data_IF_458618906664
#
_entry.id   IF_458618906664
#
_cell.length_a   1.000
_cell.length_b   1.000
_cell.length_c   1.000
_cell.angle_alpha   90.00
_cell.angle_beta   90.00
_cell.angle_gamma   90.00
#
_symmetry.space_group_name_H-M   'P 1'
#
loop_
_entity.id
_entity.type
_entity.pdbx_description
1 polymer ?
#
# COMPACT_ATOMS: atom_id res chain seq x y z
N UNK A 1 -25.11 -56.18 72.67
CA UNK A 1 -24.65 -56.08 71.74
C UNK A 1 -24.01 -54.80 71.00
N UNK A 2 -22.69 -54.54 71.03
CA UNK A 2 -21.69 -53.58 70.57
C UNK A 2 -21.36 -53.22 69.47
N UNK A 3 -21.30 -52.34 69.05
CA UNK A 3 -21.01 -51.87 67.74
C UNK A 3 -19.30 -51.97 67.37
N UNK A 4 -19.22 -52.68 66.47
CA UNK A 4 -17.76 -52.94 65.90
C UNK A 4 -17.20 -51.43 65.42
N UNK A 5 -15.99 -51.11 65.61
CA UNK A 5 -15.35 -50.20 65.50
C UNK A 5 -14.66 -50.17 64.06
N UNK A 6 -14.74 -49.86 63.29
CA UNK A 6 -13.73 -49.67 61.90
C UNK A 6 -12.72 -48.58 62.09
N UNK A 7 -11.74 -49.08 61.94
CA UNK A 7 -10.54 -48.47 62.08
C UNK A 7 -10.04 -47.85 60.65
N UNK A 8 -9.96 -47.00 60.05
CA UNK A 8 -9.28 -45.74 59.06
C UNK A 8 -7.80 -46.23 59.16
N UNK A 9 -7.47 -46.54 58.21
CA UNK A 9 -6.02 -46.71 58.41
C UNK A 9 -5.55 -44.96 57.74
N UNK A 10 -5.37 -44.03 58.08
CA UNK A 10 -4.88 -43.05 57.19
C UNK A 10 -3.38 -43.21 56.71
N UNK A 11 -2.95 -43.59 55.52
CA UNK A 11 -2.02 -43.37 54.45
C UNK A 11 -1.57 -42.21 54.80
N UNK A 12 -0.10 -41.46 54.72
CA UNK A 12 0.50 -40.46 55.09
C UNK A 12 0.20 -39.60 53.80
N UNK A 13 -0.29 -38.29 53.92
CA UNK A 13 -0.47 -37.42 52.84
C UNK A 13 1.18 -36.51 52.53
N UNK A 14 2.14 -36.98 52.82
CA UNK A 14 3.36 -36.54 52.23
C UNK A 14 4.28 -36.73 51.30
N UNK A 15 3.58 -37.84 50.45
CA UNK A 15 4.05 -38.09 49.07
C UNK A 15 3.29 -37.21 47.75
N UNK A 16 1.97 -36.76 48.14
CA UNK A 16 1.72 -36.35 47.08
C UNK A 16 1.99 -34.65 46.20
N UNK A 17 2.76 -33.93 47.28
CA UNK A 17 3.11 -33.18 46.87
C UNK A 17 4.70 -32.72 46.29
N UNK A 18 5.23 -33.82 46.42
CA UNK A 18 6.72 -33.98 45.89
C UNK A 18 6.49 -34.47 44.21
N UNK A 19 5.22 -35.41 44.00
CA UNK A 19 4.69 -35.60 42.04
C UNK A 19 4.58 -34.28 41.94
N UNK A 20 3.97 -33.45 42.45
CA UNK A 20 3.65 -32.08 41.76
C UNK A 20 4.26 -31.23 41.34
N UNK A 21 5.63 -31.13 42.32
CA UNK A 21 6.83 -30.32 42.15
C UNK A 21 7.57 -30.95 40.95
N UNK A 22 7.92 -32.02 40.49
CA UNK A 22 8.58 -32.75 39.80
C UNK A 22 7.91 -32.84 38.14
N UNK A 23 6.24 -32.37 37.92
CA UNK A 23 6.05 -32.44 36.97
C UNK A 23 5.87 -30.89 36.39
N UNK A 24 6.24 -29.71 37.29
CA UNK A 24 6.23 -28.51 37.08
C UNK A 24 7.87 -27.72 36.62
N UNK A 25 9.13 -28.72 37.15
CA UNK A 25 10.18 -28.24 36.56
C UNK A 25 10.25 -29.06 35.07
N UNK A 26 9.68 -29.87 34.06
CA UNK A 26 10.13 -30.19 32.99
C UNK A 26 9.25 -29.22 31.90
N UNK A 27 8.92 -28.22 32.38
CA UNK A 27 8.30 -27.07 31.16
C UNK A 27 9.26 -25.92 31.09
N UNK A 28 10.39 -25.68 31.74
CA UNK A 28 11.12 -24.52 31.72
C UNK A 28 12.01 -24.52 30.39
N UNK A 29 11.61 -25.57 29.11
CA UNK A 29 12.72 -25.69 28.05
C UNK A 29 11.98 -25.00 26.80
N UNK A 30 10.41 -25.01 26.79
CA UNK A 30 9.88 -25.15 25.57
C UNK A 30 9.08 -23.34 25.37
N UNK A 31 9.83 -22.71 26.07
CA UNK A 31 9.62 -21.25 25.52
C UNK A 31 11.01 -20.53 25.29
N UNK A 32 11.63 -20.53 24.35
CA UNK A 32 12.91 -20.19 23.95
C UNK A 32 11.80 -19.24 22.92
N UNK A 33 11.70 -18.10 23.38
CA UNK A 33 11.73 -16.71 22.81
C UNK A 33 12.38 -16.56 22.18
N UNK A 34 12.49 -16.49 20.83
CA UNK A 34 13.13 -16.49 20.09
C UNK A 34 14.19 -15.57 20.02
N UNK A 35 15.26 -15.30 20.60
CA UNK A 35 16.11 -14.14 21.40
C UNK A 35 15.65 -13.03 19.83
N UNK A 36 15.55 -11.95 20.95
CA UNK A 36 16.01 -10.46 20.44
C UNK A 36 16.98 -10.31 19.57
N UNK A 37 17.63 -10.57 18.72
CA UNK A 37 19.11 -10.73 17.96
C UNK A 37 18.63 -11.16 16.40
N UNK A 38 17.25 -10.69 15.91
CA UNK A 38 17.21 -10.33 14.56
C UNK A 38 17.43 -8.77 14.18
N UNK A 39 18.95 -8.10 14.38
CA UNK A 39 18.82 -7.16 13.47
C UNK A 39 17.89 -7.13 12.34
N UNK A 40 17.04 -6.44 12.13
CA UNK A 40 15.98 -6.39 11.59
C UNK A 40 17.57 -5.80 10.27
N UNK A 41 18.43 -6.77 9.52
CA UNK A 41 19.26 -5.83 8.34
C UNK A 41 17.58 -5.56 7.31
N UNK A 42 17.68 -4.55 7.21
CA UNK A 42 16.82 -3.54 6.07
C UNK A 42 17.09 -4.11 5.11
N UNK A 43 16.59 -5.27 3.96
CA UNK A 43 16.63 -5.38 2.85
C UNK A 43 17.55 -4.57 1.99
N UNK A 44 18.84 -4.59 1.58
CA UNK A 44 19.77 -3.71 0.81
C UNK A 44 19.49 -3.90 -0.50
N UNK A 45 18.40 -3.42 -1.22
CA UNK A 45 17.94 -4.14 -2.55
C UNK A 45 16.78 -3.49 -2.81
N UNK A 46 16.19 -2.78 -3.89
CA UNK A 46 15.20 -2.73 -4.49
C UNK A 46 14.18 -3.80 -4.92
N UNK A 47 13.19 -3.95 -3.80
CA UNK A 47 12.23 -5.14 -4.18
C UNK A 47 10.96 -4.05 -4.39
N UNK A 48 10.06 -4.68 -5.50
CA UNK A 48 8.59 -4.75 -5.78
C UNK A 48 7.88 -6.25 -5.36
N UNK A 49 6.74 -5.88 -5.06
CA UNK A 49 5.50 -6.98 -4.25
C UNK A 49 3.91 -6.38 -5.49
N UNK A 50 3.62 -7.65 -6.02
CA UNK A 50 2.67 -7.52 -6.94
C UNK A 50 2.03 -8.47 -6.53
N UNK A 51 0.57 -8.23 -5.96
CA UNK A 51 -0.77 -8.86 -5.63
C UNK A 51 -1.69 -9.35 -6.69
N UNK A 52 -2.05 -10.21 -6.76
CA UNK A 52 -2.57 -10.89 -7.85
C UNK A 52 -4.10 -11.84 -7.30
N UNK A 53 -5.34 -11.35 -7.79
CA UNK A 53 -6.47 -12.62 -7.53
C UNK A 53 -6.45 -13.07 -8.97
N UNK A 54 -6.97 -14.78 -8.39
CA UNK A 54 -6.93 -15.56 -9.07
C UNK A 54 -8.03 -16.26 -8.96
N UNK A 55 -8.74 -16.83 -10.04
CA UNK A 55 -9.81 -17.77 -9.76
C UNK A 55 -9.63 -19.10 -8.70
N UNK A 56 -9.76 -19.04 -7.36
CA UNK A 56 -9.38 -19.87 -6.43
C UNK A 56 -7.58 -19.72 -6.13
N UNK A 57 -6.92 -19.00 -6.44
CA UNK A 57 -5.51 -18.36 -5.59
C UNK A 57 -4.94 -17.10 -5.71
N UNK A 58 -4.81 -16.67 -4.82
CA UNK A 58 -4.56 -15.46 -4.13
C UNK A 58 -3.32 -15.23 -3.93
N UNK A 59 -2.20 -14.76 -4.48
CA UNK A 59 -1.33 -14.67 -4.10
C UNK A 59 -0.11 -12.85 -4.22
N UNK A 60 1.19 -13.09 -3.94
CA UNK A 60 2.10 -12.18 -3.83
C UNK A 60 3.16 -12.17 -4.43
N UNK A 61 3.61 -11.87 -6.19
CA UNK A 61 4.89 -11.93 -6.31
C UNK A 61 5.99 -10.87 -6.00
N UNK A 62 7.07 -11.50 -5.59
CA UNK A 62 7.68 -10.42 -5.05
C UNK A 62 8.97 -10.75 -6.37
N UNK A 63 9.68 -9.45 -6.38
CA UNK A 63 10.70 -9.78 -7.13
C UNK A 63 11.45 -8.63 -6.78
N UNK A 64 13.25 -8.73 -7.17
CA UNK A 64 14.35 -7.91 -7.11
C UNK A 64 14.57 -7.13 -8.20
N UNK A 65 14.41 -6.09 -8.30
CA UNK A 65 15.04 -4.93 -9.35
C UNK A 65 16.72 -5.12 -9.53
N UNK A 66 16.99 -5.81 -9.64
CA UNK A 66 18.56 -6.16 -9.35
C UNK A 66 18.96 -6.04 -11.25
N UNK A 67 19.86 -4.58 -11.47
CA UNK A 67 20.67 -5.05 -12.75
C UNK A 67 19.37 -4.18 -13.72
N UNK A 68 18.37 -4.09 -13.43
CA UNK A 68 16.92 -3.56 -14.57
C UNK A 68 16.55 -4.75 -14.94
N UNK A 69 16.07 -5.99 -14.30
CA UNK A 69 15.83 -7.32 -14.34
C UNK A 69 14.56 -7.17 -13.78
N UNK A 70 13.35 -7.93 -13.47
CA UNK A 70 12.43 -8.62 -12.77
C UNK A 70 13.37 -9.99 -12.05
N UNK A 71 13.70 -10.07 -11.16
CA UNK A 71 14.36 -11.43 -10.89
C UNK A 71 13.31 -12.02 -9.35
N UNK A 72 12.57 -13.04 -9.09
CA UNK A 72 11.47 -13.67 -7.99
C UNK A 72 12.53 -13.47 -6.88
N UNK A 73 11.74 -12.83 -6.10
CA UNK A 73 12.46 -14.04 -4.85
C UNK A 73 12.28 -14.38 -4.17
N UNK A 74 13.31 -14.58 -3.10
CA UNK A 74 13.22 -16.36 -2.38
C UNK A 74 11.58 -16.19 -1.86
N UNK A 75 11.15 -17.29 -2.13
CA UNK A 75 9.78 -18.10 -1.78
C UNK A 75 8.79 -17.50 -2.58
N UNK A 76 8.96 -16.45 -3.48
CA UNK A 76 7.71 -15.98 -4.39
C UNK A 76 7.15 -17.28 -5.00
N UNK A 77 5.84 -17.44 -5.62
CA UNK A 77 5.27 -16.20 -4.84
C UNK A 77 4.12 -16.79 -3.56
N UNK A 78 4.02 -15.89 -3.11
CA UNK A 78 3.74 -15.95 -1.64
C UNK A 78 2.21 -16.32 -1.27
N UNK A 79 1.52 -17.20 -1.40
CA UNK A 79 0.01 -17.26 -0.94
C UNK A 79 -0.54 -16.87 -0.30
N UNK A 80 -1.31 -16.45 -0.52
CA UNK A 80 -3.04 -15.71 0.26
C UNK A 80 -3.86 -16.23 0.66
N UNK A 81 -4.18 -16.59 1.71
CA UNK A 81 -5.85 -17.48 2.29
C UNK A 81 -6.88 -16.31 2.39
N UNK A 82 -6.31 -15.25 1.56
CA UNK A 82 -7.49 -14.07 1.03
C UNK A 82 -7.51 -13.29 -0.46
N UNK A 83 -8.29 -12.73 -0.89
CA UNK A 83 -8.16 -11.46 -1.94
C UNK A 83 -7.35 -10.11 -1.38
N UNK A 84 -6.68 -9.96 -1.63
CA UNK A 84 -5.69 -9.16 -1.64
C UNK A 84 -6.21 -7.36 -2.61
N UNK A 85 -6.73 -6.34 -1.67
CA UNK A 85 -7.29 -4.84 -2.35
C UNK A 85 -6.29 -4.16 -2.29
N UNK A 86 -5.28 -3.38 -1.35
CA UNK A 86 -4.11 -2.95 -1.52
C UNK A 86 -2.99 -3.57 -0.78
N UNK A 87 -1.58 -2.70 -1.37
CA UNK A 87 -0.47 -3.06 -0.55
C UNK A 87 -0.02 -1.81 -0.19
N UNK A 88 0.89 -1.73 0.68
CA UNK A 88 2.05 -0.56 1.30
C UNK A 88 3.23 -0.99 1.75
N UNK A 89 4.78 -1.08 1.55
CA UNK A 89 5.68 -0.82 2.42
C UNK A 89 5.85 0.76 3.09
N UNK A 90 6.60 -0.10 4.35
CA UNK A 90 7.15 1.40 5.30
C UNK A 90 8.29 1.73 4.56
N UNK A 91 8.54 2.81 5.01
CA UNK A 91 10.08 3.76 4.25
C UNK A 91 11.32 3.42 5.01
N UNK A 92 11.19 2.70 5.97
CA UNK A 92 12.48 1.73 6.48
C UNK A 92 12.14 0.35 5.82
N UNK A 93 11.77 0.02 4.50
CA UNK A 93 11.78 -0.87 4.09
C UNK A 93 11.90 -2.69 4.81
N UNK A 94 10.92 -2.28 5.94
CA UNK A 94 10.92 -3.28 6.77
C UNK A 94 9.73 -4.18 6.97
N UNK A 95 8.59 -3.68 6.53
CA UNK A 95 7.62 -4.42 6.66
C UNK A 95 6.40 -3.99 5.30
N UNK A 96 5.64 -5.12 4.80
CA UNK A 96 4.40 -4.76 3.74
C UNK A 96 3.03 -4.95 5.04
N UNK A 97 2.01 -4.24 4.11
CA UNK A 97 0.99 -4.12 4.97
C UNK A 97 0.01 -4.72 3.83
N UNK A 98 -0.61 -5.75 3.72
CA UNK A 98 -2.00 -6.15 2.92
C UNK A 98 -2.95 -5.93 3.40
N UNK A 99 -4.30 -5.12 2.63
CA UNK A 99 -5.76 -5.06 3.00
C UNK A 99 -5.76 -6.35 2.25
N UNK A 100 -7.19 -7.32 2.90
CA UNK A 100 -7.87 -8.11 2.34
C UNK A 100 -9.17 -7.23 1.86
N UNK A 101 -9.84 -7.77 1.01
CA UNK A 101 -11.32 -7.19 0.65
C UNK A 101 -12.09 -8.26 1.48
N UNK A 102 -12.90 -8.04 2.13
CA UNK A 102 -14.01 -9.18 2.52
C UNK A 102 -14.62 -9.87 2.13
N UNK A 103 -13.66 -11.55 3.00
CA UNK A 103 -14.36 -12.34 2.53
C UNK A 103 -15.93 -13.23 2.37
N UNK A 104 -16.10 -12.85 3.52
CA UNK A 104 -16.95 -14.05 3.97
C UNK A 104 -18.32 -12.82 5.13
N UNK A 105 -17.89 -12.10 5.81
CA UNK A 105 -18.18 -11.38 6.94
C UNK A 105 -18.75 -9.79 6.88
N UNK A 106 -18.31 -9.14 5.63
CA UNK A 106 -18.04 -7.94 5.48
C UNK A 106 -16.65 -7.23 6.30
N UNK A 107 -16.13 -7.50 7.13
CA UNK A 107 -15.02 -7.18 7.52
C UNK A 107 -13.93 -7.40 6.82
N UNK A 108 -13.09 -6.18 6.57
CA UNK A 108 -11.72 -7.04 6.21
C UNK A 108 -10.92 -6.79 7.17
N UNK A 109 -9.51 -7.49 6.87
CA UNK A 109 -8.61 -7.38 7.51
C UNK A 109 -7.09 -7.04 7.07
N UNK A 110 -5.69 -6.16 7.60
CA UNK A 110 -4.99 -5.76 7.53
C UNK A 110 -3.58 -6.83 8.09
N UNK A 111 -3.29 -7.65 6.88
CA UNK A 111 -2.21 -7.93 7.54
C UNK A 111 -0.62 -7.99 7.18
N UNK A 112 0.43 -7.89 8.17
CA UNK A 112 1.71 -7.54 8.56
C UNK A 112 2.29 -8.58 8.15
N UNK A 113 3.50 -8.11 7.10
CA UNK A 113 4.69 -9.18 6.97
C UNK A 113 5.96 -8.30 6.84
N UNK A 114 6.97 -8.69 7.39
CA UNK A 114 8.31 -8.54 7.80
C UNK A 114 8.84 -8.96 6.33
N UNK A 115 10.04 -7.77 5.78
CA UNK A 115 10.55 -7.83 4.84
C UNK A 115 12.02 -7.95 4.68
N UNK A 116 12.78 -9.52 4.99
CA UNK A 116 13.81 -10.22 5.35
C UNK A 116 14.76 -9.77 4.02
N UNK A 117 16.18 -10.12 4.51
CA UNK A 117 17.10 -10.03 3.43
C UNK A 117 16.61 -11.09 1.88
N UNK A 118 16.92 -10.09 1.01
CA UNK A 118 16.64 -10.57 -0.35
C UNK A 118 15.26 -10.30 -0.52
N UNK A 119 14.40 -9.72 -0.10
CA UNK A 119 12.98 -9.44 0.19
C UNK A 119 11.67 -10.48 0.44
N UNK A 120 12.52 -11.50 0.89
CA UNK A 120 11.61 -12.29 1.54
C UNK A 120 10.71 -11.87 2.37
N UNK A 121 9.43 -12.41 1.89
CA UNK A 121 8.12 -12.17 3.37
C UNK A 121 7.87 -13.10 4.18
N UNK A 122 8.10 -12.82 5.27
CA UNK A 122 7.18 -13.33 6.71
C UNK A 122 6.45 -12.79 7.57
N UNK A 123 5.03 -13.88 7.39
CA UNK A 123 3.82 -12.81 7.80
C UNK A 123 4.29 -12.93 9.16
N UNK A 124 3.35 -11.80 9.98
CA UNK A 124 3.58 -11.43 11.57
C UNK A 124 2.19 -12.15 11.98
N UNK A 125 2.60 -11.53 13.08
CA UNK A 125 1.31 -12.11 14.49
C UNK A 125 0.74 -13.37 14.23
N UNK A 126 1.53 -14.18 13.37
CA UNK A 126 1.22 -15.95 13.67
C UNK A 126 -0.31 -15.82 12.30
N UNK A 127 -0.40 -14.84 11.32
CA UNK A 127 -0.64 -14.80 10.54
C UNK A 127 -2.81 -14.50 10.55
N UNK A 128 -2.63 -14.13 11.71
CA UNK A 128 -3.65 -13.30 12.36
C UNK A 128 -3.70 -11.53 11.73
N UNK A 129 -4.72 -11.25 10.98
CA UNK A 129 -5.07 -10.01 10.47
C UNK A 129 -5.20 -9.28 11.90
N UNK A 130 -5.43 -7.81 11.40
CA UNK A 130 -6.34 -7.07 12.59
C UNK A 130 -7.65 -6.69 11.79
N UNK A 131 -8.36 -6.87 12.63
CA UNK A 131 -9.59 -6.11 12.12
C UNK A 131 -9.83 -4.44 11.40
N UNK A 132 -10.57 -5.01 10.34
CA UNK A 132 -10.35 -2.83 9.52
C UNK A 132 -11.46 -3.34 8.86
N UNK A 133 -12.26 -2.10 8.52
CA UNK A 133 -12.91 -1.85 7.38
C UNK A 133 -12.33 -2.79 5.79
N UNK A 134 -13.54 -2.92 5.00
CA UNK A 134 -13.25 -3.03 3.58
C UNK A 134 -12.13 -2.29 3.06
N UNK A 135 -10.73 -2.20 3.21
CA UNK A 135 -10.19 -1.51 2.49
C UNK A 135 -9.50 -1.04 0.73
N UNK A 136 -9.80 -0.04 0.68
CA UNK A 136 -9.30 0.09 -0.80
C UNK A 136 -8.38 0.68 -1.27
N UNK A 137 -7.87 1.46 -0.13
CA UNK A 137 -6.08 1.83 -0.46
C UNK A 137 -5.28 2.24 0.84
N UNK A 138 -4.46 1.92 0.63
CA UNK A 138 -3.15 2.25 2.30
C UNK A 138 -1.96 3.21 1.72
N UNK A 139 -1.74 3.41 2.84
CA UNK A 139 -0.60 4.45 2.68
C UNK A 139 0.63 4.15 4.40
N UNK A 140 1.57 4.83 4.15
CA UNK A 140 2.25 4.78 5.76
C UNK A 140 3.05 6.18 5.35
N UNK A 141 3.05 6.91 7.25
CA UNK A 141 3.45 8.34 6.73
C UNK A 141 5.20 8.21 6.70
N UNK A 142 5.49 9.21 6.21
CA UNK A 142 6.56 9.16 5.64
C UNK A 142 7.98 8.50 7.20
N UNK A 143 7.55 8.98 8.25
CA UNK A 143 8.18 8.42 9.42
C UNK A 143 7.93 7.15 9.82
N UNK A 144 7.71 6.12 9.12
CA UNK A 144 7.00 4.81 9.43
C UNK A 144 6.50 4.75 10.58
N UNK A 145 5.55 5.48 11.19
CA UNK A 145 4.74 5.12 12.47
C UNK A 145 3.23 5.54 12.42
N UNK A 146 3.08 5.94 11.14
CA UNK A 146 1.15 5.79 11.04
C UNK A 146 1.00 4.86 9.78
N UNK A 147 -0.38 3.97 9.60
CA UNK A 147 -0.74 4.07 8.43
C UNK A 147 -2.06 4.34 8.44
N UNK A 148 -2.54 4.27 7.44
CA UNK A 148 -3.88 4.83 6.93
C UNK A 148 -4.98 4.23 5.97
N UNK A 149 -5.91 3.74 5.87
CA UNK A 149 -6.50 3.19 5.30
C UNK A 149 -8.16 3.73 4.73
N UNK A 150 -8.43 4.18 3.65
CA UNK A 150 -9.04 4.02 2.75
C UNK A 150 -10.24 3.38 3.18
N UNK A 151 -11.33 2.95 3.27
CA UNK A 151 -12.52 2.08 3.46
C UNK A 151 -13.15 2.55 2.10
N UNK A 152 -13.49 0.83 1.31
CA UNK A 152 -14.27 0.66 0.49
C UNK A 152 -15.09 1.25 0.05
N UNK A 153 -16.53 1.69 1.18
CA UNK A 153 -17.44 1.98 1.60
C UNK A 153 -17.80 3.79 1.52
N UNK A 154 -16.38 4.33 1.47
CA UNK A 154 -16.13 6.06 0.85
C UNK A 154 -16.49 6.84 2.44
N UNK A 155 -16.75 6.05 3.61
CA UNK A 155 -17.40 6.78 4.63
C UNK A 155 -16.43 7.26 5.84
N UNK A 156 -15.42 6.36 5.29
CA UNK A 156 -14.29 6.88 6.75
C UNK A 156 -12.38 6.33 6.17
N UNK A 157 -11.96 7.12 6.47
CA UNK A 157 -10.48 6.86 6.65
C UNK A 157 -10.07 6.58 7.51
N UNK A 158 -9.18 5.16 8.16
CA UNK A 158 -8.86 4.95 9.51
C UNK A 158 -7.45 4.92 9.68
N UNK A 159 -7.11 5.31 10.76
CA UNK A 159 -5.78 5.66 11.43
C UNK A 159 -5.39 4.32 12.12
N UNK A 160 -3.65 3.75 12.46
CA UNK A 160 -3.26 2.81 12.30
C UNK A 160 -1.92 3.38 13.05
N UNK A 161 -1.47 3.09 14.18
CA UNK A 161 -0.15 2.97 14.64
C UNK A 161 0.91 1.59 14.55
N UNK A 162 1.69 2.21 14.01
CA UNK A 162 2.85 0.64 13.74
C UNK A 162 3.96 0.88 14.88
N UNK A 163 3.82 -0.16 15.72
CA UNK A 163 5.32 -0.75 16.43
C UNK A 163 6.18 -0.78 15.49
N UNK A 164 7.05 -0.01 15.29
CA UNK A 164 8.15 0.29 14.46
C UNK A 164 9.23 -1.03 15.21
N UNK A 165 9.03 -2.15 15.85
CA UNK A 165 10.18 -2.80 16.05
C UNK A 165 9.17 -4.26 15.82
N UNK A 166 8.08 -4.42 16.17
CA UNK A 166 7.06 -5.49 15.49
C UNK A 166 6.23 -5.88 14.28
N UNK A 167 6.31 -4.97 13.61
CA UNK A 167 5.04 -4.12 12.82
C UNK A 167 3.50 -4.09 12.84
N UNK A 168 3.16 -4.25 14.49
CA UNK A 168 2.25 -4.87 14.72
C UNK A 168 1.23 -3.22 14.61
N UNK A 169 -0.17 -3.24 14.48
CA UNK A 169 -0.97 -2.50 13.75
C UNK A 169 -1.77 -2.20 15.23
N UNK A 170 -2.06 -0.87 15.91
CA UNK A 170 -2.74 -0.71 16.84
C UNK A 170 -3.75 0.32 15.96
N UNK A 171 -4.95 0.55 16.22
CA UNK A 171 -6.03 1.19 15.65
C UNK A 171 -6.06 2.47 16.63
N UNK A 172 -6.19 3.72 16.20
CA UNK A 172 -6.03 4.88 16.74
C UNK A 172 -6.91 6.07 16.49
N UNK A 173 -7.65 6.32 15.55
CA UNK A 173 -8.44 6.92 14.89
C UNK A 173 -9.41 7.03 13.97
N UNK A 174 -10.69 6.86 13.73
CA UNK A 174 -11.11 7.35 12.39
C UNK A 174 -11.92 8.59 12.40
N UNK A 175 -11.21 9.27 10.31
CA UNK A 175 -12.05 10.23 9.53
C UNK A 175 -12.93 10.65 9.07
N UNK A 176 -13.65 10.77 9.24
CA UNK A 176 -15.11 10.89 8.14
C UNK A 176 -14.56 11.73 6.56
N UNK A 177 -15.39 10.90 5.63
CA UNK A 177 -14.62 11.34 4.13
C UNK A 177 -15.98 12.41 4.01
N UNK A 178 -15.70 13.41 3.61
CA UNK A 178 -16.48 14.62 3.01
C UNK A 178 -17.15 14.61 1.51
N UNK A 179 -18.07 13.83 1.66
CA UNK A 179 -18.30 14.27 -0.14
C UNK A 179 -18.49 15.19 -0.57
N UNK A 180 -18.45 15.72 -1.46
CA UNK A 180 -18.49 16.99 -2.45
C UNK A 180 -19.90 16.86 -2.78
N UNK A 181 -20.91 18.09 -3.20
CA UNK A 181 -21.97 18.19 -3.86
C UNK A 181 -22.28 18.14 -4.85
N UNK A 182 -22.77 16.24 -5.12
CA UNK A 182 -23.59 15.91 -5.95
C UNK A 182 -22.67 15.11 -6.97
N UNK A 183 -21.62 14.26 -6.28
CA UNK A 183 -20.70 13.54 -7.07
C UNK A 183 -21.15 12.18 -6.01
N UNK A 184 -20.30 11.00 -6.78
CA UNK A 184 -20.25 9.72 -6.26
C UNK A 184 -18.99 9.31 -5.41
N UNK A 185 -19.16 9.13 -4.80
CA UNK A 185 -18.44 8.55 -4.01
C UNK A 185 -17.73 7.38 -3.82
N UNK A 186 -16.25 7.28 -4.90
CA UNK A 186 -15.92 5.74 -5.16
C UNK A 186 -14.50 5.68 -4.58
N UNK A 187 -13.75 5.29 -3.22
CA UNK A 187 -12.27 5.46 -2.88
C UNK A 187 -12.08 4.77 -3.80
N UNK A 188 -10.65 5.25 -4.32
CA UNK A 188 -9.51 4.70 -5.69
C UNK A 188 -8.24 5.06 -4.77
N UNK A 189 -7.85 6.01 -4.14
CA UNK A 189 -6.51 6.23 -3.70
C UNK A 189 -6.18 6.83 -2.67
N UNK A 190 -5.06 6.13 -1.87
CA UNK A 190 -4.87 7.63 -0.94
C UNK A 190 -3.43 7.56 -1.21
N UNK A 191 -2.86 8.82 -0.68
CA UNK A 191 -1.31 9.38 -0.16
C UNK A 191 -1.06 9.90 0.82
N UNK A 192 0.01 10.14 1.60
CA UNK A 192 0.26 11.14 2.70
C UNK A 192 1.64 11.47 2.03
N UNK A 193 1.49 12.82 1.83
CA UNK A 193 2.62 13.92 1.22
C UNK A 193 3.71 13.60 1.70
N UNK A 194 5.12 13.43 1.44
CA UNK A 194 6.21 13.02 1.76
C UNK A 194 6.75 14.20 2.94
N UNK A 195 6.02 15.74 2.63
CA UNK A 195 6.67 16.19 3.81
C UNK A 195 5.66 15.91 5.37
N UNK A 196 4.59 14.43 5.37
CA UNK A 196 3.96 14.58 6.36
C UNK A 196 3.32 15.36 6.75
N UNK A 197 2.60 16.56 6.39
CA UNK A 197 1.56 17.33 6.30
C UNK A 197 0.33 17.55 6.28
N UNK A 198 -0.39 16.50 4.96
CA UNK A 198 -1.60 16.10 4.37
C UNK A 198 -1.64 14.54 4.13
N UNK A 199 -2.67 14.42 3.89
CA UNK A 199 -3.15 13.12 3.82
C UNK A 199 -3.88 13.36 2.22
N UNK A 200 -3.85 12.89 1.31
CA UNK A 200 -5.30 12.88 0.13
C UNK A 200 -5.78 11.84 -0.12
N UNK A 201 -7.29 12.21 -0.64
CA UNK A 201 -7.84 10.40 -1.15
C UNK A 201 -8.78 10.87 -1.88
N UNK A 202 -8.69 10.53 -3.33
CA UNK A 202 -9.16 10.51 -4.37
C UNK A 202 -10.66 9.49 -4.20
N UNK A 203 -11.25 10.22 -4.91
CA UNK A 203 -12.92 10.00 -4.23
C UNK A 203 -13.94 9.74 -5.23
N UNK A 204 -13.39 9.50 -6.55
CA UNK A 204 -14.10 9.02 -8.00
C UNK A 204 -14.32 10.91 -8.34
N UNK A 205 -16.05 10.84 -8.99
CA UNK A 205 -16.67 11.62 -9.01
C UNK A 205 -16.88 12.96 -8.11
N UNK A 206 -16.74 12.15 -6.59
CA UNK A 206 -16.91 13.31 -6.04
C UNK A 206 -15.75 13.67 -5.42
N UNK A 207 -14.33 14.07 -6.20
CA UNK A 207 -13.61 15.03 -5.85
C UNK A 207 -12.20 14.42 -5.08
N UNK A 208 -11.69 14.79 -4.95
CA UNK A 208 -10.44 14.74 -3.16
C UNK A 208 -11.15 15.16 -2.15
N UNK A 209 -10.72 14.54 -1.20
CA UNK A 209 -10.26 14.89 0.17
C UNK A 209 -8.99 15.27 0.66
N UNK A 210 -8.55 16.47 1.39
CA UNK A 210 -7.15 16.88 1.75
C UNK A 210 -7.52 16.90 3.15
N UNK A 211 -6.58 16.33 4.04
CA UNK A 211 -6.83 16.13 5.59
C UNK A 211 -5.26 16.60 5.84
N UNK A 212 -5.49 18.26 6.50
CA UNK A 212 -3.75 18.02 7.26
C UNK A 212 -3.85 17.31 8.52
N UNK A 213 -2.22 16.90 8.10
CA UNK A 213 -1.16 15.74 8.72
C UNK A 213 -0.40 16.16 9.96
N UNK A 214 -0.38 15.82 10.86
CA UNK A 214 0.79 16.05 11.57
C UNK A 214 1.36 14.52 12.19
N UNK A 215 2.35 14.12 11.46
CA UNK A 215 3.26 12.72 11.86
C UNK A 215 4.06 12.62 13.26
N UNK A 216 4.04 13.96 13.82
CA UNK A 216 4.68 13.52 15.53
C UNK A 216 3.55 13.06 16.24
N UNK A 217 2.41 13.63 15.84
CA UNK A 217 0.70 13.37 16.74
C UNK A 217 0.43 11.59 16.22
N UNK A 218 0.34 11.54 15.22
CA UNK A 218 -0.70 10.68 14.10
C UNK A 218 -1.96 11.43 13.85
N UNK A 219 -2.15 12.91 14.28
CA UNK A 219 -3.37 13.31 14.64
C UNK A 219 -3.73 14.28 12.34
N UNK A 220 -4.56 13.72 11.60
CA UNK A 220 -5.20 14.43 10.84
C UNK A 220 -6.23 15.56 11.49
N UNK A 221 -6.93 16.25 10.17
CA UNK A 221 -7.56 17.29 10.87
C UNK A 221 -9.36 16.59 10.94
N UNK A 222 -9.95 17.20 11.62
CA UNK A 222 -11.18 16.76 11.79
C UNK A 222 -12.17 16.54 10.59
N UNK A 223 -12.05 17.37 9.65
CA UNK A 223 -12.23 17.64 8.32
C UNK A 223 -11.64 18.45 7.06
N UNK A 224 -11.62 17.40 6.00
CA UNK A 224 -10.87 17.64 5.22
C UNK A 224 -11.60 18.57 3.98
N UNK A 225 -10.58 19.58 3.32
CA UNK A 225 -10.25 20.58 2.43
C UNK A 225 -10.70 19.46 0.90
N UNK A 226 -11.71 20.07 0.04
CA UNK A 226 -12.15 19.14 -0.75
C UNK A 226 -11.40 20.14 -2.17
N UNK A 227 -11.35 19.17 -2.92
CA UNK A 227 -10.94 19.85 -4.38
C UNK A 227 -11.93 18.95 -5.26
N UNK A 228 -12.65 19.66 -5.86
CA UNK A 228 -13.88 19.31 -6.71
C UNK A 228 -13.32 18.84 -8.26
N UNK A 229 -13.59 18.10 -8.98
CA UNK A 229 -13.26 17.66 -10.38
C UNK A 229 -13.22 18.53 -11.17
N UNK A 230 -12.85 18.50 -12.04
CA UNK A 230 -12.68 19.58 -13.23
C UNK A 230 -14.20 19.95 -13.88
N UNK A 231 -14.73 18.69 -13.53
CA UNK A 231 -16.05 18.93 -14.40
C UNK A 231 -17.47 17.75 -13.25
N UNK A 232 -18.26 17.97 -13.65
CA UNK A 232 -19.48 17.13 -12.66
C UNK A 232 -19.48 15.28 -13.41
N UNK A 233 -19.05 15.05 -14.97
CA UNK A 233 -18.80 14.11 -15.36
C UNK A 233 -17.46 13.36 -15.07
N UNK A 234 -16.29 14.61 -14.60
CA UNK A 234 -15.11 13.49 -14.30
C UNK A 234 -14.84 13.26 -12.72
N UNK A 235 -13.85 11.80 -12.96
CA UNK A 235 -13.66 11.12 -12.22
C UNK A 235 -12.29 10.85 -11.83
N UNK A 236 -11.80 10.98 -10.55
CA UNK A 236 -10.29 10.75 -10.45
C UNK A 236 -10.55 9.61 -9.84
N UNK A 237 -9.47 8.64 -10.24
CA UNK A 237 -8.90 7.19 -9.73
C UNK A 237 -7.73 7.11 -8.95
N UNK A 238 -6.82 7.96 -9.47
CA UNK A 238 -5.27 7.18 -8.88
C UNK A 238 -4.81 9.13 -8.72
N UNK A 239 -3.89 9.15 -7.76
CA UNK A 239 -2.98 10.25 -7.67
C UNK A 239 -1.49 9.62 -6.85
N UNK A 240 -0.43 10.60 -7.04
CA UNK A 240 0.56 10.88 -6.69
C UNK A 240 0.75 12.30 -6.30
N UNK A 241 1.92 12.14 -5.23
CA UNK A 241 2.51 13.32 -4.91
C UNK A 241 3.57 13.67 -4.82
N UNK A 242 4.63 14.75 -5.22
CA UNK A 242 6.03 15.09 -5.07
C UNK A 242 6.61 15.39 -3.98
N UNK A 243 7.87 15.76 -3.85
CA UNK A 243 8.42 16.38 -2.98
C UNK A 243 8.21 18.28 -2.89
N UNK A 244 7.44 18.82 -3.33
CA UNK A 244 7.37 20.25 -3.35
C UNK A 244 5.99 20.54 -2.94
N UNK A 245 4.99 18.75 -2.83
CA UNK A 245 3.71 19.19 -2.53
C UNK A 245 2.53 19.64 -3.73
N UNK A 246 3.34 19.46 -4.69
CA UNK A 246 2.53 18.78 -5.90
C UNK A 246 1.48 17.82 -6.20
N UNK A 247 0.16 18.22 -5.73
CA UNK A 247 -0.73 16.64 -6.11
C UNK A 247 -1.00 16.41 -7.57
N UNK A 248 -0.74 15.62 -8.01
CA UNK A 248 -1.11 15.11 -9.48
C UNK A 248 -1.86 14.01 -9.12
N UNK A 249 -3.97 14.80 -9.91
CA UNK A 249 -4.58 13.79 -10.00
C UNK A 249 -4.74 13.37 -11.41
N UNK A 250 -4.74 11.89 -11.36
CA UNK A 250 -5.17 11.47 -13.28
C UNK A 250 -6.80 10.73 -12.88
N UNK A 251 -7.44 11.35 -14.59
CA UNK A 251 -8.67 10.27 -14.07
C UNK A 251 -9.53 10.77 -15.33
N UNK A 252 -11.06 10.84 -15.94
CA UNK A 252 -10.86 10.51 -16.75
C UNK A 252 -10.93 11.62 -17.98
N UNK A 253 -10.87 12.94 -17.55
CA UNK A 253 -10.15 14.02 -18.11
C UNK A 253 -8.89 14.03 -18.72
N UNK A 254 -7.96 13.48 -18.10
CA UNK A 254 -6.89 13.98 -18.13
C UNK A 254 -5.60 13.50 -16.51
N UNK A 255 -5.03 14.46 -16.79
CA UNK A 255 -3.73 14.84 -15.47
C UNK A 255 -4.37 16.15 -15.21
N UNK A 256 -4.46 16.07 -14.54
CA UNK A 256 -4.84 17.72 -13.50
C UNK A 256 -3.66 17.75 -11.85
N UNK A 257 -3.09 19.00 -11.75
CA UNK A 257 -1.89 19.07 -10.79
C UNK A 257 -2.63 19.97 -9.75
N UNK A 258 -2.44 20.14 -8.66
CA UNK A 258 -2.79 20.92 -7.48
C UNK A 258 -1.71 21.46 -7.13
N UNK A 259 -1.31 22.73 -6.54
CA UNK A 259 0.27 22.56 -5.57
C UNK A 259 -1.33 22.96 -4.14
N UNK A 260 -0.59 21.92 -3.20
CA UNK A 260 -1.25 21.52 -2.01
C UNK A 260 -0.31 22.55 -0.42
N UNK A 261 -0.53 23.17 0.23
CA UNK A 261 -0.19 24.13 1.17
C UNK A 261 -0.94 23.44 2.50
N UNK A 262 -0.57 22.66 3.49
CA UNK A 262 -0.79 22.11 4.59
C UNK A 262 -0.04 22.48 5.81
N UNK A 263 -0.57 23.01 7.16
CA UNK A 263 -0.16 23.44 8.06
C UNK A 263 -0.91 22.56 9.32
N UNK A 264 0.48 22.84 10.34
CA UNK A 264 -0.09 22.34 11.67
C UNK A 264 -0.88 22.30 12.46
N UNK A 265 -1.23 23.81 12.07
CA UNK A 265 -2.59 23.86 12.99
C UNK A 265 -4.65 23.42 12.36
N UNK A 266 -4.24 22.33 10.66
CA UNK A 266 -5.24 21.98 10.59
C UNK A 266 -5.59 22.79 9.22
N UNK A 267 -5.26 23.72 9.06
CA UNK A 267 -5.62 24.32 7.56
C UNK A 267 -5.12 23.92 6.29
N UNK A 268 -5.57 23.15 5.28
CA UNK A 268 -5.45 23.29 3.92
C UNK A 268 -5.56 24.03 3.12
N UNK A 269 -4.91 24.79 2.23
CA UNK A 269 -5.24 25.26 0.77
C UNK A 269 -4.24 24.57 -0.37
N UNK A 270 -5.33 24.80 -1.65
CA UNK A 270 -4.87 24.50 -2.75
C UNK A 270 -4.93 25.22 -3.37
N UNK A 271 -4.18 25.40 -4.72
CA UNK A 271 -4.22 26.27 -5.69
C UNK A 271 -4.06 25.26 -7.40
N UNK A 272 -4.54 25.57 -8.37
CA UNK A 272 -4.82 24.92 -9.20
C UNK A 272 -3.56 25.64 -10.08
N UNK A 273 -2.74 24.98 -10.88
CA UNK A 273 -1.77 24.72 -11.63
C UNK A 273 -1.82 25.70 -12.41
N UNK A 274 -2.00 26.33 -13.19
CA UNK A 274 -2.45 27.82 -13.94
C UNK A 274 -2.58 27.15 -15.38
N UNK A 275 -1.62 25.87 -15.28
CA UNK A 275 -1.46 25.67 -17.22
C UNK A 275 -2.10 23.69 -17.02
N UNK A 276 -2.97 23.29 -16.07
CA UNK A 276 -3.01 21.66 -15.54
C UNK A 276 -4.43 20.84 -16.20
N UNK A 277 -4.82 22.60 -16.80
CA UNK A 277 -6.22 21.60 -16.81
C UNK A 277 -6.31 21.17 -18.55
N UNK A 278 -6.34 19.39 -18.65
CA UNK A 278 -6.40 18.61 -19.88
C UNK A 278 -5.50 17.98 -20.50
N UNK A 279 -4.30 17.87 -19.81
CA UNK A 279 -3.01 16.78 -20.18
C UNK A 279 -3.52 15.56 -21.02
N UNK A 280 -4.33 15.68 -22.06
CA UNK A 280 -4.70 14.11 -22.52
C UNK A 280 -4.42 13.10 -22.17
N UNK A 281 -4.75 12.11 -21.26
CA UNK A 281 -4.54 10.53 -20.94
C UNK A 281 -5.44 9.83 -21.77
N UNK A 282 -4.93 8.61 -21.96
CA UNK A 282 -5.86 7.96 -22.93
C UNK A 282 -7.13 6.72 -21.93
N UNK A 283 -8.19 6.60 -22.68
CA UNK A 283 -9.60 5.97 -21.83
C UNK A 283 -9.17 4.51 -21.01
N UNK A 284 -9.86 4.41 -19.90
CA UNK A 284 -9.57 3.96 -18.91
C UNK A 284 -9.07 4.22 -17.64
N UNK A 285 -8.81 2.98 -16.83
CA UNK A 285 -8.33 2.87 -15.52
C UNK A 285 -7.10 3.61 -15.45
N UNK A 286 -6.90 4.70 -14.88
CA UNK A 286 -5.46 5.63 -15.15
C UNK A 286 -4.71 5.34 -13.44
N UNK A 287 -3.56 5.15 -13.80
CA UNK A 287 -2.32 5.08 -12.45
C UNK A 287 -1.48 6.24 -12.71
N UNK A 288 -0.75 6.51 -11.47
CA UNK A 288 0.34 8.14 -11.83
C UNK A 288 1.16 7.97 -10.48
N UNK A 289 2.85 7.56 -11.12
CA UNK A 289 3.51 8.26 -10.08
C UNK A 289 4.12 8.78 -10.47
N UNK A 290 5.40 9.42 -9.60
CA UNK A 290 6.16 11.10 -10.17
C UNK A 290 7.56 10.31 -9.33
N UNK A 291 8.43 10.85 -10.32
CA UNK A 291 10.17 10.33 -10.09
C UNK A 291 10.61 10.91 -8.75
N UNK A 292 11.12 10.30 -8.55
CA UNK A 292 12.46 10.47 -7.27
C UNK A 292 12.32 11.83 -6.89
N UNK A 293 13.29 12.46 -8.12
CA UNK A 293 13.39 13.96 -7.88
C UNK A 293 12.58 15.14 -8.05
N UNK A 294 11.39 14.60 -8.30
CA UNK A 294 10.20 15.63 -8.84
C UNK A 294 10.24 16.17 -10.02
N UNK A 295 10.98 15.61 -11.08
CA UNK A 295 11.21 15.79 -12.52
C UNK A 295 10.30 15.99 -13.47
N UNK A 296 9.45 14.46 -13.03
CA UNK A 296 8.46 13.89 -14.29
C UNK A 296 7.52 13.26 -13.38
N UNK A 297 6.46 13.58 -14.13
CA UNK A 297 5.16 12.56 -13.71
C UNK A 297 5.12 10.89 -14.95
N UNK A 298 4.37 10.28 -14.32
CA UNK A 298 4.57 9.20 -15.81
C UNK A 298 3.03 9.23 -15.05
N UNK A 299 2.35 8.67 -16.31
CA UNK A 299 0.72 8.06 -16.03
C UNK A 299 0.27 7.16 -17.14
N UNK A 300 0.04 5.91 -16.97
CA UNK A 300 -0.46 4.49 -17.20
C UNK A 300 -2.47 4.87 -17.93
N UNK A 301 -2.23 4.20 -18.98
CA UNK A 301 -3.55 4.12 -19.57
C UNK A 301 -4.06 3.03 -19.91
N UNK A 302 -5.10 2.39 -19.78
CA UNK A 302 -5.71 1.07 -20.47
C UNK A 302 -6.42 1.20 -21.46
N UNK A 303 -6.36 0.71 -22.60
CA UNK A 303 -6.49 1.24 -24.15
C UNK A 303 -7.38 -0.16 -24.36
N UNK A 304 -8.10 -0.58 -23.27
CA UNK A 304 -9.27 -1.60 -23.39
C UNK A 304 -8.89 -2.61 -24.64
N UNK A 305 -7.39 -3.44 -24.26
CA UNK A 305 -6.93 -4.24 -25.38
C UNK A 305 -6.22 -3.59 -26.81
N UNK A 306 -6.03 -2.89 -27.00
CA UNK A 306 -5.36 -2.08 -27.88
C UNK A 306 -4.01 -2.40 -27.49
N UNK A 307 -3.78 -2.25 -26.12
CA UNK A 307 -1.91 -2.00 -26.42
C UNK A 307 -2.53 -0.74 -25.26
N UNK A 308 -1.45 -0.31 -24.03
CA UNK A 308 -1.54 0.67 -23.00
C UNK A 308 -0.65 1.49 -23.20
N UNK A 309 -0.52 2.51 -22.96
CA UNK A 309 0.63 3.79 -23.11
C UNK A 309 1.13 4.37 -21.59
N UNK A 310 1.93 4.27 -21.60
CA UNK A 310 2.24 5.19 -20.43
C UNK A 310 2.88 6.49 -21.10
N UNK A 311 2.37 8.12 -20.37
CA UNK A 311 2.25 9.29 -20.77
C UNK A 311 3.43 9.72 -19.51
N UNK A 312 4.69 10.13 -20.16
CA UNK A 312 5.57 11.36 -19.32
C UNK A 312 5.40 12.59 -19.63
N UNK A 313 5.69 13.10 -18.47
CA UNK A 313 5.32 14.87 -18.58
C UNK A 313 6.55 15.00 -17.58
N UNK A 314 7.62 16.32 -18.35
CA UNK A 314 8.37 17.17 -17.27
C UNK A 314 7.37 17.96 -16.51
N UNK A 315 7.98 17.48 -14.91
CA UNK A 315 7.51 18.74 -14.34
C UNK A 315 8.42 20.05 -14.37
N UNK A 316 7.46 21.40 -14.27
CA UNK A 316 8.08 22.78 -14.31
C UNK A 316 7.55 23.56 -12.97
N UNK A 317 8.05 24.95 -13.05
CA UNK A 317 7.57 25.63 -11.66
C UNK A 317 5.93 25.54 -11.74
N UNK A 318 6.05 25.19 -10.42
CA UNK A 318 4.08 25.59 -10.17
C UNK A 318 3.37 24.89 -10.56
N UNK A 319 4.10 23.43 -10.56
CA UNK A 319 4.03 21.56 -10.91
C UNK A 319 3.18 21.93 -12.82
N UNK A 320 3.81 23.11 -13.42
CA UNK A 320 3.25 23.15 -15.02
C UNK A 320 3.73 21.79 -15.30
N UNK A 321 3.83 21.17 -16.65
CA UNK A 321 3.77 19.73 -17.51
C UNK A 321 4.32 20.28 -18.68
N UNK A 322 5.11 19.16 -19.10
CA UNK A 322 5.77 19.29 -20.65
C UNK A 322 5.64 18.13 -21.08
N UNK A 323 5.10 17.59 -21.79
CA UNK A 323 5.25 16.15 -21.97
C UNK A 323 6.94 15.94 -22.86
N UNK A 324 7.40 15.04 -22.48
CA UNK A 324 8.85 14.49 -22.68
C UNK A 324 8.93 13.60 -24.08
N UNK A 325 9.68 14.22 -24.69
CA UNK A 325 10.05 13.77 -26.23
C UNK A 325 9.73 12.06 -26.18
N UNK A 326 9.05 11.66 -27.63
CA UNK A 326 8.70 10.30 -27.53
C UNK A 326 7.21 9.84 -26.23
N UNK A 327 7.15 10.61 -25.83
CA UNK A 327 5.56 10.39 -24.82
C UNK A 327 4.52 10.28 -25.39
N UNK A 328 3.39 9.64 -25.78
CA UNK A 328 3.08 8.29 -24.76
C UNK A 328 4.45 6.88 -25.21
N UNK A 329 4.93 6.53 -24.24
CA UNK A 329 5.51 4.98 -24.43
C UNK A 329 4.67 4.22 -24.36
N UNK A 330 5.14 2.91 -25.47
CA UNK A 330 4.26 2.14 -25.45
C UNK A 330 4.42 0.97 -24.32
N UNK A 331 3.44 0.37 -23.59
CA UNK A 331 3.32 -0.99 -22.39
C UNK A 331 2.87 -1.79 -22.87
N UNK A 332 3.18 -2.79 -23.26
CA UNK A 332 2.90 -4.01 -23.48
C UNK A 332 1.56 -4.92 -22.76
N UNK A 333 1.40 -4.25 -21.93
CA UNK A 333 0.54 -5.00 -20.39
C UNK A 333 -0.36 -3.49 -20.16
N UNK A 334 -1.92 -3.83 -20.11
CA UNK A 334 -3.35 -2.97 -19.50
C UNK A 334 -2.83 -2.13 -17.88
N UNK A 335 -2.08 -1.10 -18.32
CA UNK A 335 -1.35 -0.68 -17.33
C UNK A 335 -2.52 -0.23 -15.95
N UNK A 336 -2.65 -1.23 -14.81
CA UNK A 336 -3.62 -0.99 -13.95
C UNK A 336 -3.12 -0.19 -12.58
N UNK A 337 -1.86 -0.82 -12.18
CA UNK A 337 -0.60 0.37 -11.22
C UNK A 337 0.63 0.76 -12.09
N UNK A 338 1.26 2.07 -11.58
CA UNK A 338 2.68 2.72 -11.76
C UNK A 338 3.02 2.69 -10.44
N UNK A 339 4.40 2.31 -9.80
CA UNK A 339 5.40 2.94 -8.65
C UNK A 339 6.54 3.03 -9.52
N UNK A 340 7.38 3.67 -8.73
CA UNK A 340 8.86 4.37 -8.93
C UNK A 340 9.37 3.43 -7.83
N UNK A 341 10.86 3.10 -8.44
CA UNK A 341 11.68 2.57 -7.61
C UNK A 341 12.70 3.61 -6.46
N UNK A 342 13.08 3.05 -5.75
CA UNK A 342 14.15 3.69 -4.75
C UNK A 342 15.19 4.48 -5.16
N UNK A 343 15.71 3.64 -6.34
CA UNK A 343 16.59 5.22 -7.09
C UNK A 343 15.97 6.06 -7.77
N UNK A 344 14.69 5.41 -8.04
CA UNK A 344 14.27 6.47 -9.65
C UNK A 344 14.94 6.38 -10.36
N UNK A 345 15.25 5.65 -10.96
CA UNK A 345 16.17 4.94 -12.17
C UNK A 345 14.76 3.78 -13.46
N UNK A 346 14.26 3.13 -12.58
CA UNK A 346 12.74 2.16 -12.97
C UNK A 346 11.31 2.62 -12.39
N UNK A 347 10.83 2.85 -13.24
CA UNK A 347 9.26 2.60 -13.36
C UNK A 347 8.34 0.84 -13.29
N UNK A 348 8.01 0.68 -12.41
CA UNK A 348 7.04 -0.75 -12.56
C UNK A 348 5.90 -0.37 -13.04
N UNK A 349 4.92 -1.32 -14.03
CA UNK A 349 3.88 -1.20 -14.40
C UNK A 349 3.32 -2.21 -13.76
N UNK A 350 2.32 -2.52 -13.34
CA UNK A 350 1.44 -3.90 -13.20
C UNK A 350 -0.04 -3.77 -14.06
N UNK A 351 -0.17 -4.89 -14.73
CA UNK A 351 -1.18 -4.74 -15.98
C UNK A 351 -1.69 -6.37 -15.62
N UNK A 352 -3.04 -6.55 -16.50
CA UNK A 352 -3.96 -7.27 -17.10
C UNK A 352 -2.74 -7.82 -17.79
N UNK A 353 -2.42 -9.02 -17.89
CA UNK A 353 -1.37 -9.67 -18.78
C UNK A 353 -0.88 -11.08 -18.12
N UNK A 354 -1.28 -12.18 -19.33
CA UNK A 354 -1.14 -13.71 -19.19
C UNK A 354 0.47 -13.91 -19.14
N UNK A 355 1.17 -12.84 -20.33
CA UNK A 355 2.58 -13.27 -20.40
C UNK A 355 2.95 -12.25 -19.68
N UNK A 356 2.64 -11.02 -19.29
CA UNK A 356 3.49 -9.84 -18.71
C UNK A 356 3.04 -8.87 -17.97
N UNK A 357 2.37 -9.17 -16.67
CA UNK A 357 1.12 -8.85 -15.89
C UNK A 357 2.32 -7.63 -15.15
N UNK A 358 3.51 -7.91 -14.68
CA UNK A 358 4.51 -6.64 -14.40
C UNK A 358 5.56 -6.50 -15.58
N UNK A 359 5.60 -4.90 -15.70
CA UNK A 359 6.74 -4.53 -16.66
C UNK A 359 7.43 -3.24 -15.85
N UNK A 360 9.20 -3.54 -16.38
CA UNK A 360 9.70 -2.95 -15.55
C UNK A 360 10.46 -1.97 -16.85
N UNK A 361 10.34 -0.52 -16.70
CA UNK A 361 11.31 0.27 -16.94
C UNK A 361 12.19 1.05 -16.88
N UNK A 362 13.55 1.61 -17.45
CA UNK A 362 14.53 2.14 -17.37
C UNK A 362 13.59 3.75 -17.52
N UNK A 363 14.73 4.83 -16.68
CA UNK A 363 13.46 6.08 -16.40
C UNK A 363 14.84 6.68 -16.86
N UNK A 364 15.32 7.46 -18.28
CA UNK A 364 15.95 8.22 -18.97
C UNK A 364 16.48 9.73 -18.05
N UNK A 365 17.42 10.23 -18.06
CA UNK A 365 17.61 11.48 -18.02
C UNK A 365 16.94 12.43 -18.12
N UNK A 366 15.61 12.30 -19.49
CA UNK A 366 15.30 13.66 -20.15
C UNK A 366 13.48 13.03 -19.18
N UNK A 367 13.41 12.07 -18.82
CA UNK A 367 11.99 11.27 -18.82
C UNK A 367 11.47 10.29 -19.45
N UNK A 368 12.48 10.14 -20.52
CA UNK A 368 12.05 9.06 -21.64
C UNK A 368 11.80 7.23 -20.83
N UNK A 369 10.96 6.67 -20.94
CA UNK A 369 11.22 5.44 -20.48
C UNK A 369 11.34 4.39 -22.08
N UNK A 370 12.12 3.53 -21.43
CA UNK A 370 12.41 2.31 -22.31
C UNK A 370 12.04 0.83 -21.61
N UNK A 371 11.34 -0.14 -22.07
CA UNK A 371 11.09 -0.94 -21.43
C UNK A 371 12.68 -2.49 -21.28
N UNK A 372 12.88 -2.47 -20.14
CA UNK A 372 13.99 -3.29 -19.52
C UNK A 372 13.71 -4.51 -19.12
N UNK A 373 12.33 -4.78 -19.04
CA UNK A 373 11.89 -6.42 -17.94
C UNK A 373 10.46 -6.58 -18.25
N UNK A 374 10.41 -7.88 -18.40
CA UNK A 374 8.73 -8.07 -18.24
C UNK A 374 8.57 -9.90 -17.14
N UNK A 375 7.74 -9.64 -16.29
CA UNK A 375 7.63 -10.59 -15.43
C UNK A 375 5.89 -11.47 -15.83
N UNK A 376 6.23 -12.77 -15.98
CA UNK A 376 4.75 -13.34 -15.97
C UNK A 376 4.03 -13.46 -14.47
N UNK A 377 2.70 -13.30 -14.62
CA UNK A 377 2.23 -13.61 -13.38
C UNK A 377 1.91 -14.70 -12.78
N UNK A 378 2.13 -15.52 -14.01
CA UNK A 378 2.12 -16.81 -13.44
C UNK A 378 0.77 -17.60 -13.83
N UNK A 379 -0.32 -17.01 -14.46
CA UNK A 379 -1.72 -17.42 -14.41
C UNK A 379 -2.34 -16.47 -15.82
N UNK A 380 -2.94 -17.11 -16.89
CA UNK A 380 -3.95 -16.48 -18.41
C UNK A 380 -5.15 -15.77 -17.50
N UNK A 381 -5.63 -15.67 -16.03
CA UNK A 381 -6.78 -15.28 -15.27
C UNK A 381 -6.38 -14.39 -13.91
N UNK A 382 -5.16 -14.19 -13.95
CA UNK A 382 -5.04 -12.85 -12.49
C UNK A 382 -5.51 -11.44 -13.07
N UNK A 383 -6.05 -11.34 -11.98
CA UNK A 383 -6.33 -9.92 -11.84
C UNK A 383 -5.00 -8.93 -11.26
N UNK A 384 -4.26 -8.13 -11.55
CA UNK A 384 -3.84 -7.23 -10.56
C UNK A 384 -4.57 -6.61 -9.64
N UNK A 385 -4.35 -6.40 -8.40
CA UNK A 385 -4.71 -5.58 -7.28
C UNK A 385 -4.40 -4.64 -6.64
N UNK A 386 -2.97 -4.67 -6.29
CA UNK A 386 -2.11 -3.65 -5.68
C UNK A 386 -0.20 -4.37 -5.70
N UNK A 387 -0.11 -2.79 -6.31
CA UNK A 387 1.68 -2.49 -6.04
C UNK A 387 2.35 -2.21 -5.36
N UNK A 388 3.61 -2.56 -4.52
CA UNK A 388 4.23 -1.83 -3.61
C UNK A 388 5.78 -2.19 -3.67
N UNK A 389 6.30 -1.27 -3.48
CA UNK A 389 7.79 -1.40 -3.70
C UNK A 389 8.66 -0.72 -2.69
N UNK A 390 9.50 -1.05 -2.11
CA UNK A 390 10.48 -0.63 -1.12
C UNK A 390 11.00 0.71 -2.14
N UNK A 391 11.37 1.65 -0.64
CA UNK A 391 11.82 3.31 -1.03
C UNK A 391 13.37 3.47 -1.21
#
# INVERSE_FOLDING_TARGET
>A
MAPASRRISLLPLAAVPLLLLAVLTGCSGFFVYPGTSSSSSSGSGDYAYASNSASGSNYINGYSLSGGSLVATTSSPYSLGFVPSAMVVTEANTYLYVASSAAISGIGEIYGYSIGSGGALTILNSSLGLEAENSSALDVSPDGQWLFSLNSDGLTMEEYKINTTSGLLTAEGNYPITATAGGVVTPNALKIAPSGNYIACALGTAGVDVFAFNTTTGVASSSAAVLPPPSTSSGFYSLAIDSNNDLFLAGTTGLVVYTVVANSSGSVTSTLASSSTGYTLGTGNVSVAVSKSSGFVFAGSQNGGSGSTIYSYAIGTGGALTAVSGSPFNAPTDVAALARDSTGNYLLGLGYSATSGTQLFTIGSSGALTSSGTAADGSTLTIPTALALTH
#
